data_IF_838392483546
#
_entry.id   IF_838392483546
#
_cell.length_a   1.000
_cell.length_b   1.000
_cell.length_c   1.000
_cell.angle_alpha   90.00
_cell.angle_beta   90.00
_cell.angle_gamma   90.00
#
_symmetry.space_group_name_H-M   'P 1'
#
loop_
_entity.id
_entity.type
_entity.pdbx_description
1 polymer ?
#
# COMPACT_ATOMS: atom_id res chain seq x y z
N UNK A 1 -7.44 6.29 -8.44
CA UNK A 1 -7.56 6.39 -7.01
C UNK A 1 -8.31 5.75 -6.88
N UNK A 2 -8.16 4.11 -5.75
CA UNK A 2 -8.96 3.14 -5.54
C UNK A 2 -9.51 3.38 -4.35
N UNK A 3 -9.31 4.16 -3.48
CA UNK A 3 -10.20 4.66 -1.64
C UNK A 3 -10.38 5.90 -1.94
N UNK A 4 -11.55 6.34 -1.90
CA UNK A 4 -11.97 7.24 -1.27
C UNK A 4 -12.21 8.03 0.12
N UNK A 5 -11.45 9.47 0.14
CA UNK A 5 -11.54 10.18 1.87
C UNK A 5 -12.65 9.57 2.34
N UNK A 6 -13.88 9.57 1.68
CA UNK A 6 -14.90 8.81 1.99
C UNK A 6 -14.77 7.82 2.70
N UNK A 7 -14.49 6.77 1.77
CA UNK A 7 -14.67 5.08 2.14
C UNK A 7 -13.37 4.83 3.40
N UNK A 8 -12.01 5.55 3.23
CA UNK A 8 -11.22 6.04 4.44
C UNK A 8 -12.01 6.11 5.80
N UNK A 9 -12.70 7.27 5.44
CA UNK A 9 -13.34 7.67 7.05
C UNK A 9 -14.39 7.05 7.72
N UNK A 10 -15.23 6.70 6.59
CA UNK A 10 -16.93 6.14 7.19
C UNK A 10 -16.64 4.64 6.56
N UNK A 11 -15.84 4.04 6.02
CA UNK A 11 -15.96 2.49 5.79
C UNK A 11 -14.90 1.63 6.52
N UNK A 12 -13.40 2.15 6.18
CA UNK A 12 -12.59 1.50 6.69
C UNK A 12 -12.03 2.00 7.96
N UNK A 13 -12.26 3.13 8.69
CA UNK A 13 -12.23 4.08 9.73
C UNK A 13 -10.68 3.82 10.13
N UNK A 14 -9.61 4.20 9.09
CA UNK A 14 -8.48 4.14 9.24
C UNK A 14 -7.81 5.23 10.49
N UNK A 15 -6.52 5.37 10.76
CA UNK A 15 -6.60 5.68 12.12
C UNK A 15 -5.39 7.07 12.09
N UNK A 16 -5.40 7.92 10.53
CA UNK A 16 -5.33 9.25 10.44
C UNK A 16 -6.29 10.11 10.24
N UNK A 17 -6.36 10.93 11.25
CA UNK A 17 -6.82 12.46 11.46
C UNK A 17 -6.50 13.42 10.58
N UNK A 18 -6.63 13.20 9.42
CA UNK A 18 -5.91 14.28 8.41
C UNK A 18 -7.04 15.33 7.64
N UNK A 19 -7.34 16.36 7.01
CA UNK A 19 -8.51 16.79 6.09
C UNK A 19 -8.31 16.34 5.12
N UNK A 20 -9.34 16.37 4.17
CA UNK A 20 -9.88 15.97 3.63
C UNK A 20 -8.66 15.71 1.54
N UNK A 21 -8.13 16.93 2.10
CA UNK A 21 -7.31 16.88 0.65
C UNK A 21 -5.98 16.98 0.67
N UNK A 22 -5.24 16.15 2.40
CA UNK A 22 -4.21 15.78 2.36
C UNK A 22 -5.08 14.55 2.23
N UNK A 23 -5.03 14.07 3.10
CA UNK A 23 -6.42 12.38 2.95
C UNK A 23 -6.16 11.81 1.28
N UNK A 24 -6.59 13.24 0.59
CA UNK A 24 -6.36 12.48 -1.07
C UNK A 24 -5.68 12.73 -1.51
N UNK A 25 -4.62 13.41 -1.34
CA UNK A 25 -3.43 12.67 -1.59
C UNK A 25 -2.17 11.32 -1.59
N UNK A 26 -2.47 11.52 -0.07
CA UNK A 26 -2.36 10.05 0.39
C UNK A 26 -2.84 8.63 -0.34
N UNK A 27 -4.13 9.15 -0.22
CA UNK A 27 -5.11 7.95 -0.45
C UNK A 27 -4.24 8.01 -2.29
N UNK A 28 -4.11 9.05 -3.26
CA UNK A 28 -3.71 8.90 -4.47
C UNK A 28 -2.02 8.17 -4.36
N UNK A 29 -1.31 8.51 -3.52
CA UNK A 29 0.28 8.30 -3.69
C UNK A 29 -0.03 6.50 -3.29
N UNK A 30 -0.73 6.05 -2.15
CA UNK A 30 -1.29 4.74 -2.25
C UNK A 30 -1.76 3.88 -3.64
N UNK A 31 -2.28 4.62 -3.99
CA UNK A 31 -2.80 3.73 -4.98
C UNK A 31 -1.91 3.59 -6.18
N UNK A 32 -1.13 4.68 -6.41
CA UNK A 32 -0.19 4.25 -7.45
C UNK A 32 1.09 3.14 -6.70
N UNK A 33 1.03 3.03 -5.50
CA UNK A 33 2.04 2.28 -4.98
C UNK A 33 1.09 0.56 -5.15
N UNK A 34 -0.22 0.17 -5.21
CA UNK A 34 -0.66 -0.47 -5.64
C UNK A 34 -0.59 -1.05 -6.86
N UNK A 35 -0.83 -0.31 -7.94
CA UNK A 35 -0.39 -0.47 -9.64
C UNK A 35 1.12 -0.66 -9.55
N UNK A 36 2.04 -0.02 -8.65
CA UNK A 36 3.56 -0.97 -8.49
C UNK A 36 3.21 -2.60 -8.48
N UNK A 37 2.55 -2.64 -7.04
CA UNK A 37 2.42 -4.20 -6.90
C UNK A 37 1.63 -4.98 -7.39
N UNK A 38 0.77 -4.28 -8.57
CA UNK A 38 0.34 -5.23 -9.53
C UNK A 38 0.54 -5.36 -10.83
N UNK A 39 2.16 -4.83 -11.07
CA UNK A 39 1.94 -4.85 -12.17
C UNK A 39 1.50 -4.01 -13.49
N UNK A 40 0.64 -2.84 -12.75
CA UNK A 40 -0.27 -1.97 -13.03
C UNK A 40 -1.29 -3.13 -13.93
N UNK A 41 -1.72 -4.13 -13.19
CA UNK A 41 -2.50 -4.96 -14.19
C UNK A 41 -4.12 -4.32 -13.90
N UNK A 42 -4.37 -3.67 -12.66
CA UNK A 42 -5.59 -2.84 -12.64
C UNK A 42 -5.99 -1.94 -13.39
N UNK A 43 -4.47 -1.16 -14.27
CA UNK A 43 -4.95 -0.08 -14.94
C UNK A 43 -4.83 -0.52 -16.10
N UNK A 44 -4.68 -1.62 -16.73
CA UNK A 44 -5.19 -2.66 -17.62
C UNK A 44 -6.10 -3.24 -17.60
N UNK A 45 -6.88 -3.42 -16.73
CA UNK A 45 -8.52 -4.16 -16.62
C UNK A 45 -9.27 -3.33 -16.43
N UNK A 46 -9.07 -2.46 -16.25
CA UNK A 46 -10.01 -1.31 -15.57
C UNK A 46 -10.51 -1.63 -14.09
N UNK A 47 -10.41 -1.02 -13.31
CA UNK A 47 -11.34 -1.18 -11.51
C UNK A 47 -12.29 -1.70 -11.46
N UNK A 48 -13.17 -0.89 -12.30
CA UNK A 48 -14.96 -1.10 -12.37
C UNK A 48 -15.28 -2.72 -13.22
N UNK A 49 -14.26 -3.28 -14.02
CA UNK A 49 -14.35 -4.48 -14.44
C UNK A 49 -13.72 -5.43 -13.22
N UNK A 50 -13.20 -5.47 -12.38
CA UNK A 50 -12.74 -6.18 -11.45
C UNK A 50 -13.78 -6.89 -10.71
N UNK A 51 -14.04 -7.83 -10.03
CA UNK A 51 -14.62 -8.39 -9.09
C UNK A 51 -14.85 -7.64 -8.11
N UNK A 52 -16.37 -7.71 -7.13
CA UNK A 52 -16.58 -6.96 -5.88
C UNK A 52 -15.24 -7.21 -4.97
N UNK A 53 -15.14 -8.82 -4.84
CA UNK A 53 -14.24 -9.02 -3.68
C UNK A 53 -12.66 -8.71 -4.24
N UNK A 54 -12.47 -8.33 -5.51
CA UNK A 54 -11.25 -7.76 -5.60
C UNK A 54 -11.23 -6.02 -5.45
N UNK A 55 -12.31 -5.67 -5.60
CA UNK A 55 -12.13 -4.13 -5.66
C UNK A 55 -11.92 -3.53 -4.50
N UNK A 56 -12.77 -4.46 -2.99
CA UNK A 56 -13.05 -4.40 -1.83
C UNK A 56 -10.85 -4.48 -1.38
N UNK A 57 -10.63 -5.92 -1.84
CA UNK A 57 -9.28 -5.64 -1.55
C UNK A 57 -8.37 -4.81 -1.36
N UNK A 58 -8.48 -4.58 -2.75
CA UNK A 58 -8.01 -3.42 -3.17
C UNK A 58 -7.97 -1.75 -2.68
N UNK A 59 -9.21 -1.55 -1.93
CA UNK A 59 -9.31 -0.08 -1.39
C UNK A 59 -8.90 -0.61 0.04
N UNK A 60 -9.27 -1.66 0.55
CA UNK A 60 -8.74 -1.78 2.34
C UNK A 60 -7.38 -1.88 1.57
N UNK A 61 -6.27 -2.83 0.51
CA UNK A 61 -5.39 -2.46 1.31
C UNK A 61 -4.47 -0.97 0.59
N UNK A 62 -5.50 -0.38 0.26
CA UNK A 62 -4.82 1.20 -0.36
C UNK A 62 -4.66 1.84 1.08
N UNK A 63 -5.93 1.59 1.60
CA UNK A 63 -5.54 2.74 3.39
C UNK A 63 -5.09 1.79 4.31
N UNK A 64 -4.06 0.92 3.98
CA UNK A 64 -3.96 0.17 5.20
C UNK A 64 -2.08 0.68 4.60
N UNK A 65 -1.79 1.01 3.47
CA UNK A 65 -0.31 1.34 3.33
C UNK A 65 -0.55 2.72 3.87
N UNK A 66 -1.83 3.47 3.53
CA UNK A 66 -1.96 5.15 4.26
C UNK A 66 -1.04 5.15 5.67
N UNK A 67 -1.87 4.10 6.08
CA UNK A 67 -1.94 3.93 7.79
C UNK A 67 -0.34 3.38 8.01
N UNK A 68 -0.23 2.35 7.70
CA UNK A 68 1.37 2.39 7.80
C UNK A 68 2.19 3.05 7.40
N UNK A 69 2.52 4.26 6.37
CA UNK A 69 3.05 5.16 5.58
C UNK A 69 2.80 6.17 7.09
N UNK A 70 2.15 6.73 7.66
CA UNK A 70 1.73 7.84 8.43
C UNK A 70 2.45 7.11 10.26
N UNK A 71 1.82 5.98 10.69
CA UNK A 71 2.30 5.37 11.69
C UNK A 71 3.96 5.17 12.02
N UNK A 72 4.37 4.87 10.66
CA UNK A 72 6.23 4.61 10.49
C UNK A 72 6.94 5.54 9.46
N UNK A 73 6.42 6.78 9.86
CA UNK A 73 6.82 8.06 8.89
C UNK A 73 8.72 7.61 9.59
N UNK A 74 8.76 8.24 10.50
CA UNK A 74 10.13 7.88 11.37
C UNK A 74 10.94 6.84 10.84
N UNK A 75 10.35 5.83 11.05
CA UNK A 75 10.68 4.73 10.53
C UNK A 75 11.57 4.37 9.61
N UNK A 76 10.46 4.69 8.32
CA UNK A 76 10.82 4.48 6.68
C UNK A 76 12.06 5.48 6.45
N UNK A 77 11.89 6.80 7.17
CA UNK A 77 12.81 8.02 6.84
C UNK A 77 14.43 7.57 7.13
N UNK A 78 14.48 6.65 8.73
CA UNK A 78 15.72 6.45 8.93
C UNK A 78 16.15 4.93 8.01
N UNK A 79 15.68 4.24 7.56
CA UNK A 79 16.03 3.11 6.48
C UNK A 79 16.01 3.75 5.43
N UNK A 80 15.32 4.64 5.02
CA UNK A 80 15.65 5.41 3.53
C UNK A 80 17.01 5.88 3.82
N UNK A 81 17.25 6.66 4.64
CA UNK A 81 18.96 6.68 5.54
C UNK A 81 19.99 6.25 5.20
N UNK A 82 19.40 5.05 6.09
CA UNK A 82 20.50 3.59 6.25
C UNK A 82 20.55 3.21 5.08
N UNK A 83 19.99 2.71 4.12
CA UNK A 83 20.12 2.22 2.86
C UNK A 83 20.64 2.78 1.36
N UNK A 84 20.48 4.11 1.34
CA UNK A 84 21.53 5.11 1.28
C UNK A 84 23.00 5.39 1.58
N UNK A 85 23.33 5.29 3.04
CA UNK A 85 24.36 5.53 3.17
C UNK A 85 25.23 4.26 2.91
N UNK A 86 24.80 3.15 3.11
CA UNK A 86 25.81 1.57 3.19
C UNK A 86 25.99 0.95 2.53
N UNK A 87 24.93 0.66 1.24
CA UNK A 87 24.70 -0.48 0.34
C UNK A 87 24.15 -1.98 0.67
N UNK A 88 23.96 -2.27 2.25
CA UNK A 88 23.43 -2.81 2.67
C UNK A 88 21.91 -3.21 2.70
N UNK A 89 21.83 -4.44 2.42
CA UNK A 89 20.47 -4.89 2.51
C UNK A 89 20.13 -5.41 4.10
N UNK A 90 19.41 -4.31 4.53
CA UNK A 90 18.70 -3.75 5.91
C UNK A 90 17.83 -5.34 5.82
N UNK A 91 18.27 -6.27 6.65
CA UNK A 91 17.04 -6.97 6.57
C UNK A 91 15.86 -6.55 8.10
N UNK A 92 14.89 -5.98 7.94
CA UNK A 92 14.44 -5.74 8.67
C UNK A 92 14.53 -7.08 10.00
N UNK A 93 14.46 -5.98 11.39
CA UNK A 93 14.70 -6.93 12.09
C UNK A 93 13.23 -7.90 12.23
N UNK A 94 13.46 -9.47 12.60
CA UNK A 94 12.42 -10.40 12.15
C UNK A 94 11.53 -10.41 12.87
N UNK A 95 11.33 -8.93 14.41
CA UNK A 95 9.68 -9.30 14.56
C UNK A 95 9.08 -7.82 13.77
N UNK A 96 9.75 -7.49 12.98
CA UNK A 96 9.08 -6.53 12.26
C UNK A 96 8.28 -6.85 11.08
N UNK A 97 6.73 -7.22 10.71
CA UNK A 97 5.99 -7.93 10.28
C UNK A 97 6.18 -6.74 8.76
N UNK A 98 6.86 -6.36 8.28
CA UNK A 98 7.45 -5.93 6.83
C UNK A 98 7.82 -6.64 5.92
N UNK A 99 7.78 -6.26 4.76
CA UNK A 99 8.23 -6.47 3.38
C UNK A 99 8.68 -5.36 2.58
N UNK A 100 9.25 -5.68 1.74
CA UNK A 100 10.09 -4.50 0.51
C UNK A 100 9.50 -5.65 -0.67
N UNK A 101 7.96 -4.82 -1.65
CA UNK A 101 7.95 -5.71 -3.13
C UNK A 101 8.01 -4.15 -3.60
N UNK A 102 8.65 -4.64 -4.99
CA UNK A 102 8.87 -3.85 -6.02
C UNK A 102 9.17 -2.74 -5.81
N UNK A 103 9.95 -2.37 -4.84
CA UNK A 103 10.66 -1.08 -4.36
C UNK A 103 9.54 0.22 -3.37
N UNK A 104 8.84 -1.12 -3.49
CA UNK A 104 7.60 -0.13 -2.16
C UNK A 104 7.69 -1.23 -0.50
N UNK A 105 7.73 -0.74 0.64
CA UNK A 105 7.81 -0.98 2.09
C UNK A 105 6.39 -1.16 2.10
N UNK A 106 5.98 -2.07 3.01
CA UNK A 106 4.69 -2.26 3.30
C UNK A 106 4.65 -3.73 4.50
N UNK A 107 3.22 -3.56 5.26
CA UNK A 107 3.24 -3.95 6.34
C UNK A 107 3.23 -5.80 5.14
N UNK A 108 3.49 -7.11 5.45
CA UNK A 108 3.18 -8.37 4.92
C UNK A 108 2.12 -9.15 4.87
N UNK A 109 1.18 -8.36 6.13
CA UNK A 109 -0.44 -8.64 5.89
C UNK A 109 -0.88 -8.12 4.99
N UNK A 110 -0.93 -6.69 4.63
CA UNK A 110 -1.19 -6.04 3.40
C UNK A 110 -0.64 -6.67 2.38
N UNK A 111 0.40 -7.07 2.24
CA UNK A 111 0.69 -7.71 0.33
C UNK A 111 0.14 -8.83 0.49
N UNK A 112 -0.08 -9.41 1.34
CA UNK A 112 -0.78 -10.61 1.45
C UNK A 112 -2.10 -11.07 1.31
N UNK A 113 -3.11 -9.99 1.91
CA UNK A 113 -3.58 -9.69 1.61
C UNK A 113 -4.26 -9.02 -0.19
N UNK A 114 -3.34 -8.31 -0.51
CA UNK A 114 -3.41 -8.17 -1.84
C UNK A 114 -3.07 -8.90 -2.82
N UNK A 115 -2.04 -10.34 -2.49
CA UNK A 115 -2.71 -11.55 -3.51
C UNK A 115 -3.06 -12.21 -3.51
N UNK A 116 -4.49 -11.51 -2.72
CA UNK A 116 -5.80 -12.46 -2.93
C UNK A 116 -6.69 -12.37 -4.07
N UNK A 117 -5.88 -10.97 -4.53
CA UNK A 117 -6.75 -10.54 -5.95
C UNK A 117 -5.93 -11.23 -7.01
N UNK A 118 -5.29 -12.24 -7.02
CA UNK A 118 -4.57 -12.74 -8.41
C UNK A 118 -3.75 -12.03 -8.78
N UNK A 119 -3.44 -10.60 -8.41
CA UNK A 119 -3.21 -9.27 -9.77
C UNK A 119 -1.38 -8.92 -9.41
N UNK A 120 -0.98 -9.78 -8.64
CA UNK A 120 0.17 -9.42 -7.60
C UNK A 120 1.39 -10.74 -8.64
N UNK A 121 1.00 -11.66 -9.23
CA UNK A 121 1.95 -12.31 -9.87
C UNK A 121 2.57 -12.10 -11.21
N UNK A 122 3.40 -12.08 -11.21
CA UNK A 122 4.61 -12.30 -12.50
C UNK A 122 3.97 -12.81 -13.48
N UNK A 123 3.76 -14.70 -13.30
CA UNK A 123 3.66 -15.29 -14.31
C UNK A 123 2.08 -15.74 -14.12
N UNK A 124 1.40 -15.18 -15.47
CA UNK A 124 -0.23 -15.70 -15.38
C UNK A 124 -0.29 -17.38 -15.90
#
# INVERSE_FOLDING_TARGET
MYASPDYYKKTFVGVISADSEVLASKLKSASDKIDILTFNRIRGIGFDNLTPFQQEVIRKACCQIVDFEEVNADLIATTVSNYSINGVSMQFGSNWNIATEQGVVIYRKTYELLKQTGLTRRVI
#
